data_IF_450854505174
#
_entry.id   IF_450854505174
#
_cell.length_a   1.000
_cell.length_b   1.000
_cell.length_c   1.000
_cell.angle_alpha   90.00
_cell.angle_beta   90.00
_cell.angle_gamma   90.00
#
_symmetry.space_group_name_H-M   'P 1'
#
loop_
_entity.id
_entity.type
_entity.pdbx_description
1 polymer ?
#
# COMPACT_ATOMS: atom_id res chain seq x y z
N UNK A 1 29.57 -14.65 16.46
CA UNK A 1 29.74 -13.40 15.51
C UNK A 1 29.44 -12.47 16.13
N UNK A 2 30.17 -11.19 15.69
CA UNK A 2 29.77 -10.19 16.60
C UNK A 2 29.01 -9.15 15.57
N UNK A 3 28.17 -8.58 16.38
CA UNK A 3 27.22 -7.68 15.46
C UNK A 3 27.02 -6.04 15.73
N UNK A 4 27.38 -5.46 14.72
CA UNK A 4 27.42 -3.88 14.59
C UNK A 4 25.97 -2.92 14.52
N UNK A 5 25.63 -2.41 15.30
CA UNK A 5 24.75 -1.70 15.38
C UNK A 5 24.63 -0.45 13.94
N UNK A 6 23.68 0.19 13.99
CA UNK A 6 23.71 1.15 12.85
C UNK A 6 24.37 2.50 13.51
N UNK A 7 24.44 3.02 14.24
CA UNK A 7 25.04 4.02 15.25
C UNK A 7 26.72 3.55 14.77
N UNK A 8 26.94 2.54 15.50
CA UNK A 8 28.18 2.44 15.40
C UNK A 8 28.70 2.33 14.46
N UNK A 9 28.09 1.90 13.29
CA UNK A 9 28.76 1.68 11.85
C UNK A 9 28.69 3.29 11.47
N UNK A 10 28.08 3.80 11.58
CA UNK A 10 27.41 5.21 11.27
C UNK A 10 28.90 6.35 11.81
N UNK A 11 29.45 6.32 13.05
CA UNK A 11 30.58 6.82 13.82
C UNK A 11 31.41 6.06 13.44
N UNK A 12 31.85 5.12 13.47
CA UNK A 12 33.05 4.76 12.46
C UNK A 12 33.36 5.43 11.14
N UNK A 13 32.43 5.36 10.47
CA UNK A 13 32.51 5.55 8.76
C UNK A 13 32.63 7.14 9.06
N UNK A 14 32.19 8.09 9.73
CA UNK A 14 32.42 9.55 10.03
C UNK A 14 33.71 9.71 10.46
N UNK A 15 34.34 8.78 11.53
CA UNK A 15 36.28 8.98 11.90
C UNK A 15 37.05 8.63 11.17
N UNK A 16 36.70 7.87 10.26
CA UNK A 16 37.37 7.19 9.07
C UNK A 16 37.40 7.98 7.91
N UNK A 17 36.19 8.63 7.45
CA UNK A 17 36.35 9.27 6.41
C UNK A 17 37.12 11.04 6.88
N UNK A 18 36.90 11.24 8.37
CA UNK A 18 37.24 12.62 8.95
C UNK A 18 39.03 12.36 8.85
N UNK A 19 39.68 11.05 9.54
CA UNK A 19 40.90 10.47 9.47
C UNK A 19 41.67 10.80 8.33
N UNK A 20 43.19 11.32 8.43
CA UNK A 20 44.04 11.24 7.36
C UNK A 20 44.02 10.01 6.50
N UNK A 21 45.33 9.36 6.05
CA UNK A 21 45.16 7.44 5.18
C UNK A 21 46.34 7.53 6.51
N UNK A 22 46.77 7.87 6.89
CA UNK A 22 48.01 6.92 7.76
C UNK A 22 47.04 6.59 9.30
N UNK A 23 46.39 7.06 9.34
CA UNK A 23 45.42 7.13 11.35
C UNK A 23 43.82 6.44 10.58
N UNK A 24 43.49 5.69 9.75
CA UNK A 24 42.63 5.50 9.25
C UNK A 24 43.00 3.64 9.86
N UNK A 25 44.26 3.50 9.55
CA UNK A 25 44.93 1.80 10.26
C UNK A 25 44.77 1.98 11.54
N UNK A 26 44.89 3.11 12.25
CA UNK A 26 44.60 3.13 13.82
C UNK A 26 43.21 2.90 14.21
N UNK A 27 42.40 3.51 13.42
CA UNK A 27 40.98 3.29 14.00
C UNK A 27 40.61 1.84 13.35
N UNK A 28 41.03 1.35 12.72
CA UNK A 28 40.31 0.14 11.99
C UNK A 28 41.20 -1.08 13.04
N UNK A 29 42.14 -0.94 13.74
CA UNK A 29 42.69 -2.09 14.66
C UNK A 29 42.24 -1.60 15.93
N UNK A 30 41.90 -0.29 16.17
CA UNK A 30 41.25 -0.15 17.67
C UNK A 30 40.03 -0.96 18.04
N UNK A 31 39.35 -0.84 16.59
CA UNK A 31 37.78 -1.95 16.51
C UNK A 31 37.90 -3.13 16.07
N UNK A 32 39.23 -3.48 15.81
CA UNK A 32 39.20 -5.32 15.12
C UNK A 32 38.46 -4.89 14.13
N UNK A 33 38.74 -3.83 13.21
CA UNK A 33 37.64 -4.29 11.95
C UNK A 33 38.65 -4.27 10.89
N UNK A 34 38.58 -4.59 9.51
CA UNK A 34 38.83 -4.63 8.00
C UNK A 34 38.26 -3.74 7.37
N UNK A 35 38.99 -3.25 6.47
CA UNK A 35 38.74 -2.85 5.22
C UNK A 35 37.37 -2.92 4.62
N UNK A 36 36.96 -3.90 4.33
CA UNK A 36 35.85 -4.75 3.75
C UNK A 36 34.89 -3.93 4.33
N UNK A 37 34.70 -4.12 5.98
CA UNK A 37 33.73 -3.68 6.81
C UNK A 37 33.24 -2.28 6.24
N UNK A 38 34.29 -1.45 5.86
CA UNK A 38 34.32 -0.16 5.78
C UNK A 38 32.90 0.09 4.46
N UNK A 39 33.81 -0.83 3.43
CA UNK A 39 33.56 -0.86 2.07
C UNK A 39 31.63 -1.41 1.75
N UNK A 40 31.52 -2.43 2.43
CA UNK A 40 30.37 -3.00 2.84
C UNK A 40 29.41 -1.52 3.69
N UNK A 41 29.74 -0.97 4.10
CA UNK A 41 29.21 -0.25 5.25
C UNK A 41 28.58 0.99 4.39
N UNK A 42 29.35 1.26 3.70
CA UNK A 42 30.19 2.55 2.90
C UNK A 42 28.22 2.26 1.24
N UNK A 43 28.54 1.21 1.27
CA UNK A 43 27.94 0.66 0.20
C UNK A 43 26.01 0.93 0.58
N UNK A 44 26.32 0.29 1.98
CA UNK A 44 24.70 -0.23 2.64
C UNK A 44 23.92 1.61 2.53
N UNK A 45 24.98 2.40 3.62
CA UNK A 45 24.30 3.41 3.74
C UNK A 45 23.90 4.28 2.47
N UNK A 46 25.03 4.32 1.64
CA UNK A 46 24.45 4.98 -0.08
C UNK A 46 23.15 4.60 -0.33
N UNK A 47 22.70 2.90 -0.37
CA UNK A 47 21.72 2.08 -0.68
C UNK A 47 20.68 2.77 0.34
N UNK A 48 20.49 2.83 1.51
CA UNK A 48 20.08 3.23 2.61
C UNK A 48 19.36 4.74 2.26
N UNK A 49 20.43 5.51 1.98
CA UNK A 49 20.40 6.88 1.30
C UNK A 49 19.16 7.04 0.06
N UNK A 50 19.51 6.51 -0.91
CA UNK A 50 18.45 5.80 -1.65
C UNK A 50 17.13 5.45 -1.27
N UNK A 51 17.12 4.78 -0.39
CA UNK A 51 16.08 4.29 -0.35
C UNK A 51 14.90 5.38 0.25
N UNK A 52 15.99 6.19 1.29
CA UNK A 52 15.26 7.15 1.62
C UNK A 52 14.58 8.55 0.96
N UNK A 53 15.16 8.45 -0.29
CA UNK A 53 15.25 9.48 -1.46
C UNK A 53 13.83 9.43 -2.11
N UNK A 54 13.04 7.72 -1.98
CA UNK A 54 11.66 7.68 -2.44
C UNK A 54 11.31 6.24 -3.10
N UNK A 55 12.79 5.72 -3.91
CA UNK A 55 12.02 5.08 -4.98
C UNK A 55 11.12 3.59 -4.53
N UNK A 56 11.72 2.61 -4.03
CA UNK A 56 11.03 1.63 -3.50
C UNK A 56 9.52 1.59 -2.99
N UNK A 57 9.30 2.88 -1.89
CA UNK A 57 8.00 3.18 -1.47
C UNK A 57 7.48 3.44 -1.78
N UNK A 58 7.76 4.52 -2.83
CA UNK A 58 6.31 5.13 -4.05
C UNK A 58 5.74 4.30 -4.78
N UNK A 59 6.96 3.09 -5.48
CA UNK A 59 6.38 2.49 -6.32
C UNK A 59 5.44 1.34 -6.16
N UNK A 60 5.38 0.92 -4.48
CA UNK A 60 4.78 0.21 -3.79
C UNK A 60 3.54 0.89 -3.65
N UNK A 61 3.37 1.80 -3.09
CA UNK A 61 2.54 2.55 -2.32
C UNK A 61 1.43 3.15 -3.64
N UNK A 62 2.47 3.05 -5.41
CA UNK A 62 1.38 3.74 -6.23
C UNK A 62 0.59 2.27 -7.07
N UNK A 63 1.32 1.35 -7.15
CA UNK A 63 0.77 -0.23 -7.49
C UNK A 63 -0.90 -0.52 -6.08
N UNK A 64 -0.47 -0.18 -4.93
CA UNK A 64 -1.43 -0.28 -4.05
C UNK A 64 -2.82 0.65 -4.66
N UNK A 65 -2.39 1.70 -4.67
CA UNK A 65 -3.37 2.47 -4.99
C UNK A 65 -4.51 2.43 -6.21
N UNK A 66 -3.38 1.77 -7.44
CA UNK A 66 -4.08 1.90 -8.94
C UNK A 66 -5.15 0.14 -8.28
N UNK A 67 -4.26 -1.04 -7.41
CA UNK A 67 -5.22 -2.10 -7.16
C UNK A 67 -6.21 -1.80 -6.08
N UNK A 68 -6.70 -0.40 -5.42
CA UNK A 68 -7.26 -0.12 -4.68
C UNK A 68 -8.35 0.71 -5.59
N UNK A 69 -8.37 1.53 -6.49
CA UNK A 69 -9.27 2.07 -7.56
C UNK A 69 -10.04 0.83 -8.33
N UNK A 70 -8.96 0.17 -8.96
CA UNK A 70 -9.63 -0.92 -9.58
C UNK A 70 -10.55 -2.00 -8.26
N UNK A 71 -10.25 -1.70 -7.45
CA UNK A 71 -11.67 -2.69 -6.49
C UNK A 71 -12.63 -1.45 -6.34
N UNK A 72 -12.44 -0.64 -6.66
CA UNK A 72 -13.87 0.56 -5.99
C UNK A 72 -14.32 0.59 -6.81
N UNK A 73 -13.85 0.76 -7.99
CA UNK A 73 -14.74 0.53 -9.49
C UNK A 73 -15.61 -0.46 -9.68
N UNK A 74 -15.07 -1.70 -9.19
CA UNK A 74 -16.08 -2.86 -9.41
C UNK A 74 -16.79 -2.72 -8.37
N UNK A 75 -16.44 -2.40 -7.06
CA UNK A 75 -17.10 -2.27 -6.36
C UNK A 75 -18.53 -1.62 -6.45
N UNK A 76 -18.50 -0.31 -6.78
CA UNK A 76 -19.24 0.78 -7.33
C UNK A 76 -19.90 -0.12 -8.95
N UNK A 77 -19.44 -0.49 -9.61
CA UNK A 77 -20.49 -1.20 -10.40
C UNK A 77 -21.56 -2.39 -10.20
N UNK A 78 -21.04 -3.38 -9.42
CA UNK A 78 -21.67 -4.23 -8.54
C UNK A 78 -22.87 -3.80 -8.06
N UNK A 79 -22.51 -2.70 -7.08
CA UNK A 79 -23.51 -1.76 -6.26
C UNK A 79 -24.60 -0.98 -7.31
N UNK A 80 -24.35 -0.58 -8.35
CA UNK A 80 -25.14 0.02 -9.32
C UNK A 80 -26.01 -1.09 -10.02
N UNK A 81 -25.42 -2.14 -10.31
CA UNK A 81 -26.29 -3.43 -10.62
C UNK A 81 -27.50 -3.65 -9.57
N UNK A 82 -26.92 -4.05 -8.58
CA UNK A 82 -27.98 -4.82 -7.34
C UNK A 82 -28.86 -3.84 -7.25
N UNK A 83 -28.79 -2.12 -7.26
CA UNK A 83 -29.44 -1.37 -7.25
C UNK A 83 -30.68 -1.40 -8.28
N UNK A 84 -30.03 -1.56 -9.42
CA UNK A 84 -30.93 -1.79 -10.22
C UNK A 84 -32.13 -2.94 -10.32
N UNK A 85 -31.42 -3.72 -10.10
CA UNK A 85 -32.37 -5.03 -10.04
C UNK A 85 -33.71 -4.91 -8.74
N UNK A 86 -32.68 -4.13 -7.71
CA UNK A 86 -33.84 -3.80 -6.34
C UNK A 86 -35.01 -2.96 -6.77
N UNK A 87 -34.74 -1.99 -7.88
CA UNK A 87 -35.76 -0.76 -8.25
C UNK A 87 -36.58 -1.59 -9.24
N UNK A 88 -36.38 -2.60 -10.12
CA UNK A 88 -37.21 -3.24 -10.85
C UNK A 88 -38.08 -4.08 -10.30
N UNK A 89 -37.54 -4.91 -9.16
CA UNK A 89 -38.79 -5.74 -8.25
C UNK A 89 -39.20 -5.03 -7.69
N UNK A 90 -38.76 -3.91 -7.21
CA UNK A 90 -39.85 -2.89 -6.34
C UNK A 90 -41.37 -2.37 -7.77
N UNK A 91 -40.85 -2.21 -8.79
CA UNK A 91 -41.94 -1.80 -9.89
C UNK A 91 -42.60 -3.07 -10.24
N UNK A 92 -42.27 -4.46 -10.16
CA UNK A 92 -43.11 -5.66 -10.69
C UNK A 92 -43.73 -5.81 -9.33
N UNK A 93 -43.40 -5.34 -8.18
CA UNK A 93 -44.34 -6.02 -7.26
C UNK A 93 -45.14 -4.83 -7.21
N UNK A 94 -45.37 -3.70 -7.40
CA UNK A 94 -46.27 -2.41 -7.32
C UNK A 94 -47.60 -2.35 -8.45
N UNK A 95 -46.73 -3.28 -9.61
CA UNK A 95 -47.86 -3.55 -10.80
C UNK A 95 -48.18 -4.42 -10.35
N UNK A 96 -48.24 -5.64 -9.96
CA UNK A 96 -49.04 -6.55 -8.66
C UNK A 96 -49.89 -6.59 -8.10
N UNK A 97 -49.49 -5.53 -7.18
CA UNK A 97 -50.66 -4.95 -6.22
C UNK A 97 -51.73 -3.70 -6.82
N UNK A 98 -51.53 -3.51 -8.03
CA UNK A 98 -52.43 -2.85 -9.07
C UNK A 98 -53.55 -3.84 -9.46
N UNK A 99 -52.73 -4.83 -10.07
CA UNK A 99 -53.17 -5.31 -11.17
C UNK A 99 -54.41 -6.64 -9.54
N UNK A 100 -53.79 -6.69 -8.36
CA UNK A 100 -54.79 -7.37 -7.93
C UNK A 100 -56.19 -6.60 -6.94
N UNK A 101 -55.76 -5.37 -7.20
CA UNK A 101 -56.61 -4.38 -6.87
C UNK A 101 -57.69 -4.41 -7.71
N UNK A 102 -57.58 -4.12 -8.69
CA UNK A 102 -58.22 -4.30 -9.91
C UNK A 102 -58.81 -5.46 -10.30
N UNK A 103 -58.39 -6.63 -9.53
CA UNK A 103 -59.37 -7.94 -9.73
C UNK A 103 -59.97 -8.23 -9.09
N UNK A 104 -60.28 -7.48 -7.69
CA UNK A 104 -60.99 -7.57 -6.38
C UNK A 104 -62.57 -7.11 -6.87
N UNK A 105 -62.59 -5.69 -7.71
CA UNK A 105 -64.05 -5.20 -7.95
C UNK A 105 -64.77 -5.63 -8.75
N UNK A 106 -66.07 -6.24 -7.44
CA UNK A 106 -67.00 -7.74 -8.36
C UNK A 106 -67.86 -6.86 -9.73
N UNK A 107 -67.91 -7.72 -10.43
CA UNK A 107 -69.14 -7.12 -11.55
C UNK A 107 -70.60 -5.87 -10.80
N UNK A 108 -70.21 -4.92 -11.34
CA UNK A 108 -71.54 -4.51 -10.79
C UNK A 108 -72.64 -4.76 -11.78
N UNK A 109 -73.73 -5.39 -11.20
CA UNK A 109 -74.26 -6.12 -11.60
C UNK A 109 -75.53 -4.90 -12.05
N UNK A 110 -75.95 -4.95 -13.28
CA UNK A 110 -76.82 -4.25 -14.40
C UNK A 110 -78.43 -4.07 -13.37
N UNK A 111 -79.44 -3.09 -13.37
CA UNK A 111 -80.54 -3.36 -12.40
C UNK A 111 -81.52 -3.29 -14.14
#
# INVERSE_FOLDING_TARGET
>A
RRTFTAAFKAAILAEYEAAERAERGVILRREGLYTSHIIEWRKAAAAGAQAGLGGRSRDRRDKEIEALRTRAERAETELARTRAALDLVGKAHALLETLSESADTPPRSPR
#
